data_IF_516909617679
#
_entry.id   IF_516909617679
#
_cell.length_a   1.000
_cell.length_b   1.000
_cell.length_c   1.000
_cell.angle_alpha   90.00
_cell.angle_beta   90.00
_cell.angle_gamma   90.00
#
_symmetry.space_group_name_H-M   'P 1'
#
loop_
_entity.id
_entity.type
_entity.pdbx_description
1 polymer ?
#
# COMPACT_ATOMS: atom_id res chain seq x y z
N UNK A 1 -46.92 74.39 -15.43
CA UNK A 1 -45.13 74.71 -15.28
C UNK A 1 -44.82 73.43 -14.82
N UNK A 2 -44.29 72.32 -15.29
CA UNK A 2 -43.16 71.21 -14.86
C UNK A 2 -43.30 70.48 -13.77
N UNK A 3 -43.74 69.23 -14.30
CA UNK A 3 -43.53 67.79 -13.92
C UNK A 3 -42.26 67.57 -13.58
N UNK A 4 -42.10 66.94 -12.00
CA UNK A 4 -40.48 66.64 -12.98
C UNK A 4 -40.70 65.15 -12.01
N UNK A 5 -40.40 63.97 -12.71
CA UNK A 5 -40.93 62.49 -11.96
C UNK A 5 -39.10 62.47 -11.29
N UNK A 6 -39.05 61.43 -9.95
CA UNK A 6 -38.21 61.58 -9.52
C UNK A 6 -37.79 59.64 -10.12
N UNK A 7 -36.56 59.36 -10.65
CA UNK A 7 -36.74 58.40 -11.26
C UNK A 7 -35.49 57.50 -9.84
N UNK A 8 -35.47 56.64 -9.51
CA UNK A 8 -34.68 55.93 -8.67
C UNK A 8 -33.99 54.52 -9.47
N UNK A 9 -32.90 54.72 -9.24
CA UNK A 9 -31.99 53.77 -10.16
C UNK A 9 -31.36 52.80 -9.29
N UNK A 10 -32.39 51.54 -9.23
CA UNK A 10 -31.97 50.12 -8.46
C UNK A 10 -31.20 49.23 -9.58
N UNK A 11 -29.62 50.08 -9.03
CA UNK A 11 -28.46 48.65 -9.36
C UNK A 11 -29.02 47.29 -8.42
N UNK A 12 -29.10 46.93 -9.31
CA UNK A 12 -29.23 44.96 -9.39
C UNK A 12 -27.94 44.50 -9.40
N UNK A 13 -27.54 43.78 -8.66
CA UNK A 13 -25.97 43.06 -8.49
C UNK A 13 -25.99 41.78 -8.54
N UNK A 14 -26.45 41.34 -9.46
CA UNK A 14 -26.49 40.17 -10.17
C UNK A 14 -25.24 39.25 -9.52
N UNK A 15 -25.22 38.69 -8.43
CA UNK A 15 -24.29 37.61 -8.36
C UNK A 15 -24.80 36.17 -9.31
N UNK A 16 -23.82 36.41 -10.32
CA UNK A 16 -23.81 34.93 -11.13
C UNK A 16 -22.88 34.09 -10.28
N UNK A 17 -23.33 33.18 -9.19
CA UNK A 17 -22.88 31.97 -8.94
C UNK A 17 -22.40 30.93 -10.26
N UNK A 18 -21.56 31.52 -10.83
CA UNK A 18 -20.81 30.39 -11.54
C UNK A 18 -21.08 29.33 -10.49
N UNK A 19 -21.76 27.83 -11.13
CA UNK A 19 -21.72 26.83 -10.80
C UNK A 19 -20.51 26.10 -11.54
N UNK A 20 -19.58 26.03 -10.55
CA UNK A 20 -18.71 25.12 -10.66
C UNK A 20 -18.74 23.90 -11.54
N UNK A 21 -18.55 23.88 -13.25
CA UNK A 21 -18.57 22.59 -13.50
C UNK A 21 -17.87 21.77 -13.09
N UNK A 22 -18.14 20.52 -11.98
CA UNK A 22 -17.55 19.30 -12.04
C UNK A 22 -16.93 18.97 -13.14
N UNK A 23 -15.71 18.67 -13.34
CA UNK A 23 -14.95 18.48 -14.59
C UNK A 23 -14.79 16.75 -14.49
N UNK A 24 -15.73 16.36 -15.70
CA UNK A 24 -15.89 14.90 -15.84
C UNK A 24 -14.36 14.32 -15.60
N UNK A 25 -13.94 13.36 -14.55
CA UNK A 25 -12.31 12.72 -14.26
C UNK A 25 -12.19 11.60 -15.28
N UNK A 26 -11.31 12.13 -16.18
CA UNK A 26 -11.02 10.74 -17.49
C UNK A 26 -9.58 10.63 -17.11
N UNK A 27 -9.63 9.36 -17.13
CA UNK A 27 -8.56 8.10 -17.06
C UNK A 27 -7.57 8.73 -18.64
N UNK A 28 -5.99 8.60 -18.21
CA UNK A 28 -5.04 8.95 -19.49
C UNK A 28 -4.84 10.46 -20.01
N UNK A 29 -5.21 11.24 -18.95
CA UNK A 29 -5.02 13.02 -18.79
C UNK A 29 -4.74 13.26 -17.52
N UNK A 30 -4.26 14.53 -17.57
CA UNK A 30 -3.74 15.28 -16.04
C UNK A 30 -5.30 15.76 -15.12
N UNK A 31 -5.03 16.08 -14.27
CA UNK A 31 -5.95 16.28 -13.13
C UNK A 31 -5.85 17.18 -12.76
N UNK A 32 -6.12 18.51 -12.90
CA UNK A 32 -5.69 19.55 -11.26
C UNK A 32 -6.70 19.63 -9.95
N UNK A 33 -5.86 19.07 -8.93
CA UNK A 33 -6.34 19.05 -8.21
C UNK A 33 -7.55 20.06 -7.54
N UNK A 34 -8.39 19.87 -7.04
CA UNK A 34 -9.91 21.10 -5.95
C UNK A 34 -9.50 21.12 -4.71
N UNK A 35 -10.23 21.95 -4.76
CA UNK A 35 -10.47 22.51 -3.09
C UNK A 35 -11.76 20.91 -2.84
N UNK A 36 -11.19 20.39 -1.78
CA UNK A 36 -12.21 19.48 -1.36
C UNK A 36 -12.02 18.06 -1.64
N UNK A 37 -10.99 18.07 -2.93
CA UNK A 37 -10.44 16.43 -3.65
C UNK A 37 -9.30 15.43 -2.28
N UNK A 38 -10.12 14.14 -2.25
CA UNK A 38 -9.21 13.55 -1.61
C UNK A 38 -8.67 12.37 -3.10
N UNK A 39 -7.66 11.89 -2.54
CA UNK A 39 -7.10 10.83 -3.97
C UNK A 39 -8.13 9.86 -4.18
N UNK A 40 -8.69 9.43 -3.36
CA UNK A 40 -9.96 8.75 -2.46
C UNK A 40 -11.19 8.73 -3.82
N UNK A 41 -11.67 10.55 -3.84
CA UNK A 41 -12.67 11.42 -3.94
C UNK A 41 -12.57 11.13 -5.73
N UNK A 42 -11.38 11.58 -6.31
CA UNK A 42 -10.37 11.53 -7.33
C UNK A 42 -10.95 10.24 -7.91
N UNK A 43 -10.65 9.36 -7.46
CA UNK A 43 -11.08 7.72 -7.59
C UNK A 43 -11.74 7.23 -7.99
N UNK A 44 -12.54 7.72 -6.96
CA UNK A 44 -14.33 7.30 -7.31
C UNK A 44 -14.27 7.81 -8.73
N UNK A 45 -14.54 9.11 -8.60
CA UNK A 45 -14.66 9.98 -9.57
C UNK A 45 -14.59 9.47 -11.19
N UNK A 46 -12.90 8.91 -11.46
CA UNK A 46 -12.32 8.49 -12.38
C UNK A 46 -12.86 7.15 -12.77
N UNK A 47 -12.78 6.46 -11.89
CA UNK A 47 -12.98 4.82 -11.76
C UNK A 47 -14.38 4.06 -10.87
N UNK A 48 -15.33 4.96 -10.54
CA UNK A 48 -16.48 4.66 -9.81
C UNK A 48 -16.13 3.51 -8.53
N UNK A 49 -14.73 3.73 -8.16
CA UNK A 49 -14.56 3.30 -6.68
C UNK A 49 -13.18 3.81 -5.89
N UNK A 50 -13.69 3.90 -4.76
CA UNK A 50 -12.66 4.73 -3.94
C UNK A 50 -10.91 3.80 -3.61
N UNK A 51 -11.04 2.77 -3.52
CA UNK A 51 -9.79 2.11 -3.48
C UNK A 51 -8.93 2.14 -4.71
N UNK A 52 -9.42 2.43 -5.73
CA UNK A 52 -9.02 2.96 -7.22
C UNK A 52 -7.46 3.97 -6.62
N UNK A 53 -7.54 4.86 -5.99
CA UNK A 53 -6.47 6.10 -5.82
C UNK A 53 -4.92 5.64 -5.57
N UNK A 54 -5.29 4.24 -4.84
CA UNK A 54 -3.52 3.89 -5.19
C UNK A 54 -2.62 3.74 -6.30
N UNK A 55 -3.23 3.48 -7.63
CA UNK A 55 -3.38 4.13 -8.89
C UNK A 55 -2.99 5.73 -9.05
N UNK A 56 -3.36 6.24 -8.70
CA UNK A 56 -3.39 7.67 -8.75
C UNK A 56 -2.12 8.01 -7.87
N UNK A 57 -2.05 7.78 -6.57
CA UNK A 57 -0.57 7.71 -6.20
C UNK A 57 0.65 6.99 -6.25
N UNK A 58 0.55 6.36 -6.87
CA UNK A 58 1.90 5.25 -7.63
C UNK A 58 2.13 6.04 -8.75
N UNK A 59 1.28 6.79 -10.07
CA UNK A 59 1.63 7.39 -10.89
C UNK A 59 2.25 8.80 -10.64
N UNK A 60 1.56 9.55 -9.38
CA UNK A 60 2.02 10.83 -9.12
C UNK A 60 2.84 10.93 -7.94
N UNK A 61 3.47 9.65 -6.80
CA UNK A 61 4.27 10.00 -6.25
C UNK A 61 4.87 10.96 -5.85
N UNK A 62 5.73 11.31 -6.73
CA UNK A 62 7.11 12.48 -7.01
C UNK A 62 6.50 14.26 -6.81
N UNK A 63 4.86 13.88 -7.55
CA UNK A 63 4.02 15.09 -7.21
C UNK A 63 3.62 15.04 -5.35
N UNK A 64 3.07 14.09 -4.83
CA UNK A 64 2.14 13.72 -3.76
C UNK A 64 2.79 14.00 -2.68
N UNK A 65 4.22 13.79 -3.10
CA UNK A 65 5.14 12.97 -1.56
C UNK A 65 4.37 11.79 -0.55
N UNK A 66 5.21 11.63 0.54
CA UNK A 66 5.00 10.37 1.19
C UNK A 66 3.37 10.28 1.83
N UNK A 67 2.49 11.20 1.99
CA UNK A 67 1.80 11.22 2.21
C UNK A 67 0.17 11.55 1.57
N UNK A 68 -0.07 9.92 0.89
CA UNK A 68 -1.35 10.09 0.09
C UNK A 68 -2.70 10.86 0.46
N UNK A 69 -3.01 11.44 2.12
CA UNK A 69 -3.92 12.13 2.28
C UNK A 69 -3.25 13.42 2.10
N UNK A 70 -2.69 13.72 1.81
CA UNK A 70 -2.22 15.26 1.44
C UNK A 70 -1.69 15.88 0.11
N UNK A 71 -2.35 15.53 -0.83
CA UNK A 71 -3.11 16.31 -1.96
C UNK A 71 -3.01 17.44 -2.18
N UNK A 72 -2.47 18.69 -2.60
CA UNK A 72 -2.93 20.13 -2.18
C UNK A 72 -3.63 20.36 -3.87
N UNK A 73 -4.32 21.41 -3.25
CA UNK A 73 -5.26 22.46 -4.38
C UNK A 73 -4.38 23.14 -5.46
N UNK A 74 -4.37 22.72 -6.51
CA UNK A 74 -3.41 22.84 -7.94
C UNK A 74 -2.62 22.15 -8.16
N UNK A 75 -2.05 20.87 -7.69
CA UNK A 75 -1.38 19.69 -7.85
C UNK A 75 -1.86 19.06 -8.90
N UNK A 76 -0.98 18.85 -10.51
CA UNK A 76 -1.28 18.55 -11.49
C UNK A 76 -1.44 16.88 -11.82
N UNK A 77 -2.09 15.71 -11.16
CA UNK A 77 -1.75 14.59 -11.34
C UNK A 77 -2.20 13.74 -12.47
N UNK A 78 -1.63 12.88 -12.95
CA UNK A 78 -1.78 11.92 -14.22
C UNK A 78 -2.98 11.24 -13.81
N UNK A 79 -4.45 11.08 -14.41
CA UNK A 79 -4.88 9.77 -14.02
C UNK A 79 -4.65 8.62 -14.91
N UNK A 80 -4.30 7.38 -14.58
CA UNK A 80 -4.21 6.56 -15.25
C UNK A 80 -5.40 5.60 -15.52
N UNK A 81 -5.51 5.18 -16.69
CA UNK A 81 -6.54 4.28 -17.83
C UNK A 81 -6.22 2.64 -16.91
N UNK A 82 -7.76 2.45 -16.33
CA UNK A 82 -7.48 1.14 -15.78
C UNK A 82 -7.55 -0.12 -17.13
N UNK A 83 -8.41 0.69 -18.19
CA UNK A 83 -8.39 -0.03 -19.74
C UNK A 83 -7.54 -0.02 -19.95
N UNK A 84 -6.35 -0.81 -20.52
CA UNK A 84 -5.90 -0.83 -21.69
C UNK A 84 -5.49 -2.47 -21.88
N UNK A 85 -5.06 -2.65 -23.06
CA UNK A 85 -4.36 -3.95 -22.69
C UNK A 85 -2.81 -3.83 -21.64
N UNK A 86 -3.26 -4.48 -20.80
CA UNK A 86 -2.17 -4.51 -19.97
C UNK A 86 -1.10 -5.90 -19.95
N UNK A 87 -1.50 -5.93 -20.95
CA UNK A 87 -0.25 -7.47 -21.36
C UNK A 87 -0.65 -8.46 -20.68
N UNK A 88 -0.37 -9.72 -20.87
CA UNK A 88 0.21 -10.87 -19.77
C UNK A 88 1.81 -10.08 -19.05
N UNK A 89 1.55 -10.93 -17.90
CA UNK A 89 2.66 -11.03 -17.38
C UNK A 89 3.93 -11.88 -18.48
N UNK A 90 5.36 -10.88 -18.84
CA UNK A 90 6.21 -11.54 -19.30
C UNK A 90 7.36 -11.98 -18.36
N UNK A 91 7.31 -11.99 -17.24
CA UNK A 91 8.23 -12.73 -16.01
C UNK A 91 8.15 -14.15 -16.33
N UNK A 92 9.56 -14.40 -15.77
CA UNK A 92 9.78 -15.70 -16.26
C UNK A 92 9.20 -16.54 -14.92
N UNK A 93 8.15 -17.30 -15.10
CA UNK A 93 7.15 -18.04 -14.14
C UNK A 93 8.48 -19.42 -13.55
N UNK A 94 9.01 -19.25 -15.11
CA UNK A 94 10.19 -21.07 -14.16
C UNK A 94 10.93 -20.94 -13.12
N UNK A 95 11.46 -19.34 -12.59
CA UNK A 95 12.12 -19.34 -11.32
C UNK A 95 10.85 -19.20 -10.24
N UNK A 96 9.70 -19.38 -9.93
CA UNK A 96 8.92 -19.39 -9.07
C UNK A 96 8.42 -21.01 -8.61
N UNK A 97 8.51 -21.48 -7.57
CA UNK A 97 8.48 -22.40 -6.55
C UNK A 97 8.05 -22.82 -5.37
N UNK A 98 7.19 -23.61 -5.12
CA UNK A 98 6.50 -23.61 -3.98
C UNK A 98 7.52 -24.74 -3.61
N UNK A 99 7.89 -24.04 -2.02
CA UNK A 99 9.24 -25.42 -1.22
C UNK A 99 8.49 -25.88 0.31
N UNK A 100 8.69 -26.86 0.32
CA UNK A 100 8.56 -27.60 2.05
C UNK A 100 9.48 -26.68 2.79
N UNK A 101 9.53 -26.20 4.09
CA UNK A 101 10.38 -25.79 5.21
C UNK A 101 11.16 -26.85 5.62
N UNK A 102 11.17 -27.83 5.73
CA UNK A 102 11.88 -29.32 5.47
C UNK A 102 13.08 -29.51 4.67
N UNK A 103 13.30 -28.92 3.60
CA UNK A 103 14.35 -28.73 2.56
C UNK A 103 15.75 -28.12 3.35
N UNK A 104 16.79 -28.86 3.66
CA UNK A 104 17.93 -28.12 4.05
C UNK A 104 18.39 -27.70 2.78
N UNK A 105 18.36 -26.14 2.48
CA UNK A 105 19.09 -25.51 1.61
C UNK A 105 20.55 -24.99 1.90
N UNK A 106 21.62 -25.03 1.15
CA UNK A 106 23.01 -24.97 1.28
C UNK A 106 23.02 -23.66 1.43
N UNK A 107 23.56 -22.97 2.51
CA UNK A 107 24.08 -21.55 2.21
C UNK A 107 24.21 -20.83 1.45
N UNK A 108 24.02 -19.59 1.13
CA UNK A 108 24.37 -18.79 0.56
C UNK A 108 25.99 -18.37 -0.03
N UNK A 109 26.31 -18.78 -1.36
CA UNK A 109 27.64 -18.16 -2.00
C UNK A 109 27.81 -17.48 -2.97
N UNK A 110 29.02 -17.01 -3.67
CA UNK A 110 28.75 -16.20 -4.44
C UNK A 110 28.24 -16.86 -6.32
N UNK A 111 28.49 -18.36 -6.10
CA UNK A 111 28.27 -18.76 -7.53
C UNK A 111 26.92 -19.30 -7.71
N UNK A 112 26.32 -18.80 -6.23
CA UNK A 112 24.50 -19.02 -6.06
C UNK A 112 23.64 -18.11 -7.35
N UNK A 113 22.43 -19.14 -6.87
CA UNK A 113 21.23 -18.06 -7.58
C UNK A 113 20.93 -16.85 -6.44
N UNK A 114 20.76 -15.85 -6.27
CA UNK A 114 19.85 -15.17 -5.50
C UNK A 114 18.54 -15.87 -5.37
N UNK A 115 18.26 -16.24 -4.05
CA UNK A 115 17.00 -16.93 -3.53
C UNK A 115 16.47 -16.12 -2.27
N UNK A 116 15.12 -15.57 -3.07
CA UNK A 116 13.96 -14.76 -2.99
C UNK A 116 12.93 -15.59 -2.07
N UNK A 117 12.83 -15.29 -0.67
CA UNK A 117 11.61 -15.96 -0.44
C UNK A 117 10.37 -14.92 -0.02
N UNK A 118 8.88 -15.47 -0.26
CA UNK A 118 8.04 -15.15 -0.09
C UNK A 118 6.81 -16.01 0.32
N UNK A 119 5.68 -15.56 0.50
CA UNK A 119 4.66 -16.60 1.29
C UNK A 119 3.27 -16.41 0.77
N UNK A 120 2.25 -17.37 0.90
CA UNK A 120 0.66 -16.94 0.12
C UNK A 120 -0.23 -16.45 1.29
N UNK A 121 -1.51 -15.87 1.13
CA UNK A 121 -2.76 -15.58 1.78
C UNK A 121 -2.48 -14.08 1.99
N UNK A 122 -1.85 -13.24 1.28
CA UNK A 122 -2.15 -12.05 0.88
C UNK A 122 -2.56 -11.35 -0.44
N UNK A 123 -3.14 -11.66 -0.85
CA UNK A 123 -3.99 -10.81 -1.89
C UNK A 123 -4.26 -9.68 -2.02
N UNK A 124 -3.99 -8.80 -2.71
CA UNK A 124 -3.42 -9.37 -4.26
C UNK A 124 -1.65 -9.15 -4.62
N UNK A 125 -0.99 -8.46 -3.14
CA UNK A 125 0.30 -8.73 -2.96
C UNK A 125 0.98 -10.00 -2.87
N UNK A 126 0.60 -11.17 -2.52
CA UNK A 126 1.55 -12.20 -2.03
C UNK A 126 0.66 -13.46 -2.29
N UNK A 127 0.54 -13.60 -3.19
CA UNK A 127 -0.96 -15.30 -3.32
C UNK A 127 -0.55 -16.28 -4.58
N UNK A 128 -0.25 -17.58 -3.98
CA UNK A 128 0.52 -18.54 -5.03
C UNK A 128 -0.63 -19.01 -6.04
N UNK A 129 -2.00 -18.53 -5.73
CA UNK A 129 -3.32 -18.52 -6.60
C UNK A 129 -3.44 -17.64 -7.87
N UNK A 130 -2.75 -16.50 -7.65
CA UNK A 130 -2.60 -15.49 -8.58
C UNK A 130 -1.75 -15.76 -9.34
N UNK A 131 -1.27 -14.58 -10.89
CA UNK A 131 -0.45 -14.90 -11.98
C UNK A 131 0.62 -14.22 -11.08
N UNK A 132 1.76 -15.35 -11.30
CA UNK A 132 3.52 -15.07 -10.76
C UNK A 132 3.44 -15.04 -8.89
N UNK A 133 2.25 -15.55 -8.69
CA UNK A 133 2.32 -15.73 -7.20
C UNK A 133 2.02 -14.12 -6.52
N UNK A 134 1.13 -13.28 -7.41
CA UNK A 134 0.58 -11.70 -6.55
C UNK A 134 1.27 -10.97 -7.10
N UNK A 135 1.28 -9.86 -6.47
CA UNK A 135 1.81 -8.33 -7.16
C UNK A 135 3.44 -8.58 -7.12
N UNK A 136 3.49 -8.48 -5.58
CA UNK A 136 5.41 -8.16 -5.17
C UNK A 136 6.06 -9.42 -5.41
N UNK A 137 5.13 -10.56 -5.85
CA UNK A 137 6.16 -11.36 -6.01
C UNK A 137 6.51 -11.18 -8.08
N UNK A 138 5.75 -10.87 -8.47
CA UNK A 138 6.07 -10.24 -9.77
C UNK A 138 7.18 -9.12 -9.93
N UNK A 139 7.50 -8.15 -9.07
CA UNK A 139 7.58 -7.20 -8.79
C UNK A 139 9.08 -7.23 -8.72
N UNK A 140 9.27 -8.11 -8.02
CA UNK A 140 10.75 -8.59 -7.89
C UNK A 140 11.30 -9.75 -8.78
N UNK A 141 10.37 -10.54 -9.54
CA UNK A 141 10.70 -11.21 -10.57
C UNK A 141 11.31 -10.32 -11.59
N UNK A 142 10.44 -9.36 -11.85
CA UNK A 142 10.51 -8.12 -13.39
C UNK A 142 12.15 -7.08 -12.55
N UNK A 143 12.16 -7.39 -11.64
CA UNK A 143 13.52 -6.77 -11.08
C UNK A 143 14.39 -7.43 -11.15
N UNK A 144 14.67 -8.56 -11.10
CA UNK A 144 15.91 -9.26 -11.20
C UNK A 144 16.04 -9.38 -12.44
N UNK A 145 14.70 -9.77 -13.30
CA UNK A 145 14.96 -10.29 -15.02
C UNK A 145 16.05 -8.61 -15.75
N UNK A 146 15.33 -7.79 -14.75
CA UNK A 146 15.89 -6.67 -15.56
C UNK A 146 16.83 -6.08 -15.01
N UNK A 147 17.41 -6.57 -13.87
CA UNK A 147 19.08 -5.98 -13.00
C UNK A 147 19.61 -6.46 -14.42
N UNK A 148 21.36 -4.96 -13.95
CA UNK A 148 21.99 -5.11 -15.00
C UNK A 148 22.94 -6.23 -14.71
N UNK A 149 23.70 -7.03 -15.54
CA UNK A 149 24.68 -8.06 -15.11
C UNK A 149 23.38 -9.58 -15.09
N UNK A 150 22.29 -9.22 -15.63
CA UNK A 150 21.10 -10.67 -15.46
C UNK A 150 21.74 -11.59 -14.31
N UNK A 151 21.51 -11.51 -13.09
CA UNK A 151 21.94 -12.36 -11.75
C UNK A 151 20.81 -13.75 -11.95
N UNK A 152 21.41 -14.90 -11.98
CA UNK A 152 20.70 -15.88 -11.42
C UNK A 152 19.73 -15.53 -10.21
N UNK A 153 18.80 -16.30 -10.60
CA UNK A 153 17.74 -15.81 -9.41
C UNK A 153 16.83 -16.97 -8.92
N UNK A 154 15.87 -17.39 -7.64
CA UNK A 154 14.91 -18.15 -7.67
C UNK A 154 13.94 -17.44 -6.71
N UNK A 155 12.84 -17.89 -6.35
CA UNK A 155 11.76 -16.83 -6.09
C UNK A 155 10.99 -18.83 -4.92
N UNK A 156 11.02 -18.60 -3.79
CA UNK A 156 10.73 -20.05 -3.40
C UNK A 156 9.19 -19.38 -1.85
N UNK A 157 8.35 -20.27 -2.27
CA UNK A 157 6.91 -19.82 -1.47
C UNK A 157 7.37 -20.64 -0.15
N UNK A 158 7.95 -20.08 1.12
CA UNK A 158 7.56 -20.83 1.89
C UNK A 158 5.98 -20.13 3.10
N UNK A 159 5.33 -20.81 3.33
CA UNK A 159 4.02 -20.53 3.85
C UNK A 159 4.11 -20.80 5.67
N UNK A 160 5.11 -20.11 5.70
CA UNK A 160 5.58 -20.29 7.44
C UNK A 160 6.16 -18.50 7.96
N UNK A 161 5.23 -17.13 7.56
CA UNK A 161 5.85 -15.96 7.61
C UNK A 161 6.48 -15.95 8.58
N UNK A 162 6.57 -16.27 10.15
CA UNK A 162 7.22 -16.35 11.21
C UNK A 162 8.36 -16.83 11.08
N UNK A 163 9.08 -17.17 10.31
CA UNK A 163 10.10 -18.05 9.69
C UNK A 163 11.25 -17.45 8.85
N UNK A 164 10.60 -16.17 7.88
CA UNK A 164 10.80 -15.60 6.95
C UNK A 164 12.42 -14.66 7.62
N UNK A 165 11.65 -13.77 8.59
CA UNK A 165 12.92 -12.91 8.95
C UNK A 165 14.18 -13.68 10.05
N UNK A 166 13.71 -14.47 10.97
CA UNK A 166 14.33 -15.17 11.49
C UNK A 166 13.63 -16.48 11.60
N UNK A 167 14.50 -18.00 11.21
CA UNK A 167 15.83 -17.50 11.26
C UNK A 167 16.05 -17.75 9.84
N UNK A 168 14.91 -17.24 8.65
CA UNK A 168 15.41 -17.67 7.74
C UNK A 168 16.47 -16.41 6.68
N UNK A 169 16.32 -15.39 6.87
CA UNK A 169 17.21 -14.66 6.50
C UNK A 169 18.30 -14.03 7.68
N UNK A 170 18.14 -14.41 8.68
CA UNK A 170 19.46 -13.64 9.39
C UNK A 170 20.89 -15.13 9.20
N UNK A 171 19.77 -16.06 9.85
CA UNK A 171 20.96 -17.42 9.63
C UNK A 171 21.47 -17.81 7.52
N UNK A 172 20.66 -16.46 7.07
CA UNK A 172 20.85 -16.53 5.64
C UNK A 172 20.93 -18.33 4.63
N UNK A 173 19.35 -18.99 5.60
CA UNK A 173 19.15 -20.02 4.69
C UNK A 173 18.45 -19.34 3.11
N UNK A 174 17.73 -17.76 3.23
CA UNK A 174 17.54 -17.19 1.87
C UNK A 174 18.65 -15.72 1.95
N UNK A 175 18.50 -15.45 0.60
CA UNK A 175 19.46 -13.67 0.41
C UNK A 175 18.18 -12.72 0.85
N UNK A 176 17.41 -12.48 0.23
CA UNK A 176 16.03 -11.39 0.64
C UNK A 176 14.52 -12.35 0.73
N UNK A 177 13.84 -11.46 1.52
CA UNK A 177 12.71 -11.43 1.75
C UNK A 177 11.72 -10.61 1.29
N UNK A 178 10.24 -10.60 0.67
CA UNK A 178 9.52 -9.36 0.34
C UNK A 178 8.52 -9.25 1.34
N UNK A 179 8.24 -8.17 0.94
CA UNK A 179 6.30 -7.73 1.72
C UNK A 179 6.82 -6.82 3.05
N UNK A 180 7.66 -6.53 3.23
CA UNK A 180 7.96 -6.41 4.34
C UNK A 180 7.90 -4.27 4.41
N UNK A 181 7.28 -4.03 5.74
CA UNK A 181 7.36 -2.27 5.95
C UNK A 181 8.79 -2.24 7.02
N UNK A 182 9.50 -1.23 6.68
CA UNK A 182 10.22 -0.51 7.28
C UNK A 182 9.72 0.43 8.44
N UNK A 183 10.31 0.13 9.82
CA UNK A 183 9.98 0.37 10.82
C UNK A 183 10.41 2.47 10.58
N UNK A 184 10.66 2.79 11.47
CA UNK A 184 10.78 4.46 11.71
C UNK A 184 12.52 4.35 12.78
N UNK A 185 13.25 3.74 12.09
CA UNK A 185 14.31 3.52 12.95
C UNK A 185 15.44 4.88 13.54
N UNK A 186 15.11 5.97 13.05
CA UNK A 186 15.35 7.26 14.08
C UNK A 186 14.47 7.34 15.29
N UNK A 187 13.35 6.92 15.80
CA UNK A 187 12.94 6.48 16.93
C UNK A 187 13.02 4.97 17.76
N UNK A 188 14.20 4.70 17.69
CA UNK A 188 14.50 2.77 18.02
C UNK A 188 14.15 3.01 19.22
N UNK A 189 14.76 4.17 20.33
CA UNK A 189 14.23 3.81 21.83
C UNK A 189 12.81 3.65 21.94
N UNK A 190 11.65 4.50 21.11
CA UNK A 190 10.84 3.89 21.26
C UNK A 190 9.50 2.43 20.40
N UNK A 191 10.03 2.24 20.17
CA UNK A 191 9.79 0.94 19.26
C UNK A 191 9.82 -0.25 19.82
N UNK A 192 8.87 -1.43 19.94
CA UNK A 192 9.10 -2.47 20.01
C UNK A 192 10.21 -3.70 19.70
N UNK A 193 10.28 -4.47 20.30
CA UNK A 193 11.08 -5.93 19.88
C UNK A 193 11.15 -5.76 18.46
N UNK A 194 10.07 -5.86 18.45
CA UNK A 194 9.86 -6.29 16.66
C UNK A 194 10.15 -5.46 15.78
N UNK A 195 10.05 -4.24 16.06
CA UNK A 195 10.60 -3.35 15.09
C UNK A 195 11.86 -2.77 15.32
N UNK A 196 12.30 -3.05 16.27
CA UNK A 196 13.65 -2.51 16.93
C UNK A 196 14.55 -3.75 16.40
N UNK A 197 13.94 -5.35 16.13
CA UNK A 197 14.88 -6.51 15.82
C UNK A 197 14.86 -5.88 14.32
N UNK A 198 13.91 -5.45 13.63
CA UNK A 198 14.34 -5.07 11.69
C UNK A 198 15.32 -3.83 11.41
N UNK A 199 14.96 -2.86 12.65
CA UNK A 199 16.14 -1.85 12.28
C UNK A 199 17.64 -2.20 12.93
N UNK A 200 17.43 -3.44 13.42
CA UNK A 200 19.13 -3.51 13.61
C UNK A 200 19.68 -4.76 12.61
N UNK A 201 18.47 -5.83 12.46
CA UNK A 201 19.32 -6.66 11.65
C UNK A 201 19.03 -6.50 10.06
N UNK A 202 18.16 -6.09 9.70
CA UNK A 202 17.41 -5.80 7.80
C UNK A 202 18.29 -4.70 7.53
N UNK A 203 18.77 -4.79 6.04
CA UNK A 203 18.94 -3.93 5.15
C UNK A 203 17.42 -4.05 4.44
N UNK A 204 17.06 -2.55 3.99
CA UNK A 204 16.01 -2.42 3.08
C UNK A 204 15.70 -1.62 1.60
N UNK A 205 15.44 -2.60 0.46
CA UNK A 205 15.53 -2.23 -0.80
C UNK A 205 15.41 -0.56 -1.05
N UNK A 206 15.12 -0.35 -2.32
CA UNK A 206 14.27 0.75 -2.55
C UNK A 206 12.77 0.32 -2.52
N UNK A 207 11.89 0.95 -2.37
CA UNK A 207 10.74 0.39 -2.29
C UNK A 207 9.63 -0.41 -3.42
N UNK A 208 9.65 -1.84 -3.31
CA UNK A 208 8.99 -2.56 -4.25
C UNK A 208 7.28 -2.09 -4.35
N UNK A 209 6.38 -1.81 -3.45
CA UNK A 209 5.26 -0.86 -3.16
C UNK A 209 4.96 -0.49 -2.27
N UNK A 210 3.80 1.40 -2.67
CA UNK A 210 3.63 1.54 -1.63
C UNK A 210 1.98 1.20 -1.61
N UNK A 211 1.54 0.86 -0.16
CA UNK A 211 0.26 0.37 0.00
C UNK A 211 -0.36 1.85 0.86
N UNK A 212 -1.65 2.26 1.03
CA UNK A 212 -2.24 2.77 1.77
C UNK A 212 -2.81 2.32 3.21
N UNK A 213 -2.74 2.56 4.33
CA UNK A 213 -3.34 2.04 5.45
C UNK A 213 -4.03 2.61 5.69
N UNK A 214 -5.39 2.62 6.28
CA UNK A 214 -6.77 3.51 6.96
C UNK A 214 -6.99 3.02 8.08
N UNK A 215 -7.59 3.70 8.95
CA UNK A 215 -8.33 3.46 10.32
C UNK A 215 -9.66 3.68 10.04
N UNK A 216 -10.17 3.06 10.50
CA UNK A 216 -11.76 2.49 10.12
C UNK A 216 -12.13 2.20 11.23
N UNK A 217 -13.39 2.79 11.68
CA UNK A 217 -14.44 2.53 12.87
C UNK A 217 -16.14 1.93 12.35
N UNK A 218 -17.23 1.73 12.94
CA UNK A 218 -18.07 2.32 12.52
C UNK A 218 -18.40 3.57 12.68
N UNK A 219 -19.90 3.73 11.38
CA UNK A 219 -20.03 4.78 11.16
C UNK A 219 -21.16 5.76 11.82
N UNK A 220 -21.08 4.97 13.25
CA UNK A 220 -22.10 5.46 14.42
C UNK A 220 -20.92 6.25 15.46
N UNK A 221 -19.66 6.10 15.08
CA UNK A 221 -18.34 6.33 15.63
C UNK A 221 -18.03 8.29 15.31
N UNK A 222 -18.08 8.96 15.99
CA UNK A 222 -17.45 10.35 15.62
C UNK A 222 -16.25 10.37 14.57
N UNK A 223 -15.33 10.54 13.33
CA UNK A 223 -14.65 11.05 12.42
C UNK A 223 -13.54 11.68 13.06
N UNK A 224 -12.54 10.96 13.50
CA UNK A 224 -10.83 10.94 14.04
C UNK A 224 -10.48 11.71 13.01
N UNK A 225 -9.51 12.72 13.83
CA UNK A 225 -8.32 13.69 12.86
C UNK A 225 -7.35 13.89 13.08
N UNK A 226 -7.09 13.05 14.77
CA UNK A 226 -5.19 13.21 15.24
C UNK A 226 -5.26 11.30 15.84
N UNK A 227 -4.83 10.91 15.70
CA UNK A 227 -4.33 9.70 16.48
C UNK A 227 -4.59 9.64 18.20
N UNK A 228 -3.88 10.62 18.58
CA UNK A 228 -4.17 11.06 19.95
C UNK A 228 -6.07 10.60 20.51
N UNK A 229 -6.55 11.03 19.29
CA UNK A 229 -8.12 10.20 20.02
C UNK A 229 -8.87 8.89 19.96
N UNK A 230 -7.58 8.31 19.32
CA UNK A 230 -7.55 6.52 19.43
C UNK A 230 -7.31 5.73 21.03
N UNK A 231 -6.70 7.11 21.75
CA UNK A 231 -6.39 6.54 23.13
C UNK A 231 -7.22 5.94 24.12
N UNK A 232 -7.46 5.39 24.42
CA UNK A 232 -8.42 3.94 24.97
C UNK A 232 -8.79 3.09 24.58
N UNK A 233 -8.67 3.22 23.05
CA UNK A 233 -9.60 2.08 21.82
C UNK A 233 -8.71 0.81 21.89
N UNK A 234 -9.72 -0.23 21.15
CA UNK A 234 -9.12 -1.28 20.88
C UNK A 234 -8.48 -1.18 18.99
N UNK A 235 -7.48 -1.45 18.87
CA UNK A 235 -7.46 -1.68 17.51
C UNK A 235 -7.05 -2.78 17.16
N UNK A 236 -7.81 -3.40 15.86
CA UNK A 236 -7.67 -4.60 15.52
C UNK A 236 -6.27 -4.31 14.40
N UNK A 237 -5.10 -5.60 14.55
CA UNK A 237 -4.21 -5.98 13.72
C UNK A 237 -4.07 -7.28 13.10
N UNK A 238 -4.11 -7.47 11.89
CA UNK A 238 -3.97 -8.72 11.64
C UNK A 238 -2.61 -9.87 12.53
N UNK A 239 -2.41 -11.19 12.68
CA UNK A 239 -1.48 -11.61 13.47
C UNK A 239 0.00 -11.97 12.76
N UNK A 240 -0.21 -11.91 11.59
CA UNK A 240 1.46 -11.61 10.54
C UNK A 240 1.80 -9.91 10.37
N UNK A 241 0.99 -9.34 10.62
CA UNK A 241 1.33 -7.54 10.59
C UNK A 241 2.34 -6.67 12.00
N UNK A 242 3.08 -6.13 11.63
CA UNK A 242 3.59 -5.32 12.98
C UNK A 242 2.91 -4.02 13.05
N UNK A 243 3.35 -4.22 14.70
CA UNK A 243 2.92 -2.82 15.08
C UNK A 243 3.36 -1.45 15.10
N UNK A 244 5.03 -1.42 13.91
CA UNK A 244 5.50 -0.34 14.59
C UNK A 244 4.70 1.04 13.74
N UNK A 245 3.65 0.95 12.67
CA UNK A 245 3.12 2.42 12.44
C UNK A 245 2.44 2.87 13.52
N UNK A 246 1.56 1.80 14.11
CA UNK A 246 1.05 2.36 15.97
C UNK A 246 2.19 3.10 17.06
N UNK A 247 3.22 2.24 16.87
CA UNK A 247 4.60 2.96 17.67
C UNK A 247 4.87 4.66 17.31
N UNK A 248 4.73 4.24 15.71
CA UNK A 248 4.98 6.06 15.43
C UNK A 248 4.27 6.62 15.86
N UNK A 249 2.79 6.57 16.30
CA UNK A 249 1.70 7.73 16.24
C UNK A 249 1.24 7.27 18.21
N UNK A 250 2.59 6.86 18.52
CA UNK A 250 2.32 6.67 19.88
C UNK A 250 1.49 6.17 20.86
N UNK A 251 0.29 5.19 19.93
CA UNK A 251 -0.81 4.52 20.22
C UNK A 251 0.17 2.87 20.12
N UNK A 252 0.64 2.69 21.28
CA UNK A 252 0.92 1.64 22.05
C UNK A 252 0.21 1.48 23.46
N UNK A 253 0.51 0.14 23.99
CA UNK A 253 -0.16 -1.07 25.10
C UNK A 253 0.61 0.04 26.29
N UNK A 254 0.12 0.36 27.28
CA UNK A 254 -1.00 0.27 27.87
C UNK A 254 -2.30 1.59 26.97
N UNK A 255 -2.29 2.70 26.08
CA UNK A 255 -2.78 3.35 26.13
C UNK A 255 -3.42 2.83 24.84
N UNK A 256 -3.18 1.39 24.26
CA UNK A 256 -4.56 1.60 23.57
C UNK A 256 -4.72 -0.16 23.73
N UNK A 257 -5.66 -1.11 23.52
CA UNK A 257 -5.81 -2.42 23.15
C UNK A 257 -5.49 -3.39 22.12
N UNK A 258 -4.94 -3.64 21.65
CA UNK A 258 -4.10 -4.35 20.58
C UNK A 258 -5.14 -5.71 20.36
N UNK A 259 -5.79 -5.94 19.45
CA UNK A 259 -6.88 -6.80 18.69
C UNK A 259 -6.01 -7.74 17.89
N UNK A 260 -5.93 -8.99 17.74
CA UNK A 260 -5.19 -9.53 17.22
C UNK A 260 -6.57 -10.39 15.69
N UNK A 261 -6.46 -10.44 14.92
CA UNK A 261 -7.54 -11.30 13.73
C UNK A 261 -6.22 -12.66 12.80
N UNK A 262 -7.23 -12.61 12.28
CA UNK A 262 -6.58 -13.80 11.35
C UNK A 262 -6.10 -13.37 9.99
N UNK A 263 -6.45 -12.40 9.42
CA UNK A 263 -6.30 -11.64 8.63
C UNK A 263 -6.13 -10.30 8.73
N UNK A 264 -6.10 -9.41 7.65
CA UNK A 264 -6.67 -8.23 7.87
C UNK A 264 -7.89 -7.65 6.91
N UNK A 265 -8.47 -8.65 6.47
CA UNK A 265 -9.89 -8.62 6.09
C UNK A 265 -11.19 -8.80 7.53
N UNK A 266 -10.42 -9.82 8.16
CA UNK A 266 -11.42 -10.03 9.11
C UNK A 266 -10.98 -9.05 10.26
N UNK A 267 -10.62 -8.06 10.78
CA UNK A 267 -10.22 -6.85 11.18
C UNK A 267 -11.35 -5.99 11.05
N UNK A 268 -12.29 -6.17 9.45
CA UNK A 268 -13.35 -5.19 8.94
C UNK A 268 -14.76 -6.05 9.78
N UNK A 269 -14.19 -7.44 9.69
CA UNK A 269 -15.48 -8.29 10.71
C UNK A 269 -15.42 -7.87 11.94
N UNK A 270 -14.32 -7.78 12.68
CA UNK A 270 -14.20 -7.68 14.32
C UNK A 270 -15.05 -6.20 14.59
N UNK A 271 -14.50 -5.57 13.85
CA UNK A 271 -15.43 -3.77 13.85
C UNK A 271 -16.99 -4.19 14.07
N UNK A 272 -17.40 -4.68 12.93
CA UNK A 272 -18.89 -4.69 12.72
C UNK A 272 -19.23 -5.41 13.80
N UNK A 273 -18.57 -6.40 14.68
CA UNK A 273 -18.73 -7.44 15.29
C UNK A 273 -19.16 -6.88 17.04
N UNK A 274 -18.23 -5.42 17.06
CA UNK A 274 -17.94 -4.97 17.77
C UNK A 274 -16.43 -5.50 18.68
N UNK A 275 -16.07 -6.24 18.36
CA UNK A 275 -14.55 -7.09 18.85
C UNK A 275 -13.84 -5.94 19.07
N UNK A 276 -13.37 -5.31 18.27
CA UNK A 276 -12.51 -4.04 18.23
C UNK A 276 -13.35 -2.51 17.26
N UNK A 277 -12.86 -1.50 18.35
CA UNK A 277 -13.31 0.22 18.33
C UNK A 277 -12.52 0.44 16.64
N UNK A 278 -11.46 0.08 16.17
CA UNK A 278 -10.56 0.30 15.19
C UNK A 278 -10.39 -0.57 14.09
N UNK A 279 -10.29 -0.63 13.07
CA UNK A 279 -8.86 -1.55 12.59
C UNK A 279 -7.98 -0.66 11.44
N UNK A 280 -6.51 -1.17 11.64
CA UNK A 280 -5.96 -0.38 10.61
C UNK A 280 -5.75 -1.31 9.85
N UNK A 281 -6.38 -1.55 8.42
CA UNK A 281 -6.19 -2.38 7.33
C UNK A 281 -6.13 -1.34 5.87
N UNK A 282 -4.89 -1.95 4.58
CA UNK A 282 -4.64 -1.22 3.84
C UNK A 282 -6.40 -1.32 2.84
N UNK A 283 -6.46 0.31 2.40
CA UNK A 283 -7.31 0.42 2.06
C UNK A 283 -8.07 -0.59 0.83
N UNK A 284 -7.34 -1.15 -0.52
CA UNK A 284 -7.81 -2.13 -0.90
C UNK A 284 -8.39 -3.37 -0.34
N UNK A 285 -7.74 -3.88 0.50
CA UNK A 285 -8.35 -4.79 1.40
C UNK A 285 -9.25 -4.34 2.34
N UNK A 286 -9.85 -3.69 2.87
CA UNK A 286 -10.92 -3.12 3.25
C UNK A 286 -11.63 -2.95 2.61
N UNK A 287 -12.00 -2.11 1.59
CA UNK A 287 -12.93 -2.15 0.24
C UNK A 287 -13.40 -3.14 -0.14
N UNK A 288 -12.95 -3.96 -0.56
CA UNK A 288 -13.27 -5.54 -1.21
C UNK A 288 -13.90 -5.87 0.33
N UNK A 289 -13.34 -6.07 1.51
CA UNK A 289 -14.46 -6.69 2.57
C UNK A 289 -15.42 -5.79 2.42
N UNK A 290 -15.21 -4.37 2.86
CA UNK A 290 -16.63 -3.71 3.51
C UNK A 290 -17.84 -4.01 1.96
N UNK A 291 -17.03 -4.29 1.12
CA UNK A 291 -17.99 -4.48 -0.39
C UNK A 291 -18.81 -5.69 -0.24
N UNK A 292 -17.51 -6.91 0.19
CA UNK A 292 -18.76 -8.04 -0.05
C UNK A 292 -19.05 -8.01 0.99
N UNK A 293 -19.35 -7.77 2.37
CA UNK A 293 -20.15 -7.84 3.14
C UNK A 293 -21.66 -6.76 3.57
N UNK A 294 -21.79 -5.89 1.95
CA UNK A 294 -22.10 -4.55 1.86
C UNK A 294 -22.60 -3.68 3.30
N UNK A 295 -21.37 -3.28 3.64
CA UNK A 295 -21.31 -2.83 4.92
C UNK A 295 -21.15 -1.43 4.74
N UNK A 296 -20.63 -1.21 3.49
CA UNK A 296 -20.33 0.73 3.11
C UNK A 296 -21.07 2.19 3.79
N UNK A 297 -22.63 1.48 4.32
CA UNK A 297 -22.94 2.13 5.20
C UNK A 297 -22.27 2.11 7.09
N UNK A 298 -22.18 0.93 7.34
CA UNK A 298 -21.48 0.94 8.60
C UNK A 298 -20.53 1.00 8.73
N UNK A 299 -19.56 1.03 8.08
CA UNK A 299 -18.46 1.54 8.11
C UNK A 299 -17.73 2.66 7.56
N UNK A 300 -16.72 3.35 8.35
CA UNK A 300 -16.27 4.83 7.94
C UNK A 300 -14.62 4.76 7.93
N UNK A 301 -14.17 5.16 7.19
CA UNK A 301 -12.35 5.46 7.02
C UNK A 301 -11.74 6.85 7.84
N UNK A 302 -10.94 7.26 8.65
CA UNK A 302 -10.68 8.31 8.93
C UNK A 302 -9.78 9.21 8.32
N UNK A 303 -10.00 9.50 7.15
CA UNK A 303 -9.09 10.00 6.41
C UNK A 303 -7.85 11.07 6.26
N UNK A 304 -8.02 11.50 7.88
CA UNK A 304 -7.07 11.86 8.28
C UNK A 304 -5.77 11.56 9.01
N UNK A 305 -6.13 10.13 9.10
CA UNK A 305 -5.17 9.03 10.26
C UNK A 305 -4.60 8.26 9.14
N UNK A 306 -4.63 8.27 7.49
CA UNK A 306 -4.26 7.47 6.64
C UNK A 306 -2.73 8.14 6.40
N UNK A 307 -2.33 6.66 5.91
CA UNK A 307 -0.99 7.07 5.84
C UNK A 307 -0.22 5.97 4.82
N UNK A 308 1.02 5.97 4.09
CA UNK A 308 1.33 5.10 3.18
C UNK A 308 2.34 4.41 3.87
N UNK A 309 2.24 2.95 3.97
CA UNK A 309 3.14 1.79 3.99
C UNK A 309 4.09 1.36 3.03
N UNK A 310 5.27 1.33 2.93
CA UNK A 310 6.23 1.23 2.31
C UNK A 310 6.85 -0.25 2.09
N UNK A 311 6.45 -1.11 1.23
CA UNK A 311 6.73 -2.58 1.24
C UNK A 311 8.15 -2.57 0.58
N UNK A 312 8.80 -3.42 1.20
CA UNK A 312 10.80 -3.49 0.63
C UNK A 312 10.65 -5.05 -0.18
N UNK A 313 12.23 -5.51 0.01
CA UNK A 313 12.51 -6.44 -0.10
C UNK A 313 13.44 -5.71 1.04
N UNK A 314 13.96 -7.47 2.03
CA UNK A 314 14.61 -7.37 2.81
C UNK A 314 16.15 -8.40 2.94
N UNK A 315 17.13 -8.07 3.39
CA UNK A 315 18.02 -8.66 3.59
C UNK A 315 18.57 -8.57 4.75
N UNK A 316 19.34 -9.55 5.59
CA UNK A 316 20.34 -9.35 6.81
C UNK A 316 20.96 -8.80 6.34
N UNK A 317 21.74 -7.83 7.42
CA UNK A 317 22.76 -7.17 7.74
C UNK A 317 24.16 -7.75 8.09
N UNK A 318 24.10 -8.84 8.21
CA UNK A 318 25.57 -9.53 8.05
C UNK A 318 25.53 -10.99 6.74
N UNK A 319 24.62 -10.53 6.29
CA UNK A 319 24.52 -10.92 4.62
C UNK A 319 26.21 -10.50 4.33
N UNK A 320 26.87 -11.80 3.83
CA UNK A 320 28.14 -11.25 3.53
C UNK A 320 28.24 -10.74 1.44
N UNK A 321 26.76 -10.77 1.05
CA UNK A 321 26.56 -10.19 -0.34
C UNK A 321 25.62 -9.12 -0.10
N UNK A 322 25.34 -8.67 0.79
CA UNK A 322 24.01 -7.81 1.11
C UNK A 322 24.63 -6.56 0.08
N UNK A 323 24.82 -5.96 0.10
CA UNK A 323 25.61 -4.75 -0.69
C UNK A 323 25.06 -4.66 -2.22
N UNK A 324 26.07 -6.48 -2.75
CA UNK A 324 25.76 -5.98 -3.99
C UNK A 324 24.12 -6.96 -4.34
N UNK A 325 23.57 -7.77 -3.11
CA UNK A 325 22.04 -8.13 -3.84
C UNK A 325 21.29 -6.86 -3.73
N UNK A 326 21.28 -6.12 -2.92
CA UNK A 326 20.07 -4.51 -2.60
C UNK A 326 20.58 -3.70 -3.98
N UNK A 327 21.94 -3.42 -4.60
CA UNK A 327 22.19 -2.88 -5.63
C UNK A 327 21.76 -3.01 -7.11
N UNK A 328 21.90 -4.65 -6.89
CA UNK A 328 21.20 -5.46 -7.87
C UNK A 328 19.48 -5.30 -7.72
N UNK A 329 19.17 -5.42 -6.85
CA UNK A 329 17.58 -5.48 -6.94
C UNK A 329 17.07 -4.14 -7.07
N UNK A 330 17.64 -2.95 -6.66
CA UNK A 330 17.56 -1.75 -6.64
C UNK A 330 17.46 -1.32 -7.92
N UNK A 331 18.39 -1.62 -8.47
CA UNK A 331 18.73 -1.12 -10.17
C UNK A 331 17.52 -1.88 -11.02
N UNK A 332 17.02 -2.90 -10.63
CA UNK A 332 16.53 -4.13 -11.67
C UNK A 332 14.91 -2.97 -11.38
N UNK A 333 14.70 -2.48 -9.73
CA UNK A 333 13.57 -2.11 -9.45
C UNK A 333 13.71 -0.11 -10.20
N UNK A 334 14.43 0.58 -10.58
CA UNK A 334 14.98 1.36 -11.50
C UNK A 334 14.37 1.81 -12.77
N UNK A 335 14.64 -0.01 -13.32
CA UNK A 335 14.78 -0.06 -14.43
C UNK A 335 13.95 -0.48 -15.08
N UNK A 336 12.76 -1.25 -14.22
CA UNK A 336 11.21 -1.50 -14.56
C UNK A 336 9.93 -0.31 -13.99
N UNK A 337 11.03 0.67 -13.42
CA UNK A 337 9.89 1.98 -13.01
C UNK A 337 10.18 3.11 -14.95
N UNK A 338 11.56 2.74 -15.03
CA UNK A 338 11.74 3.92 -16.13
C UNK A 338 11.32 3.47 -17.57
N UNK A 339 11.50 2.02 -17.33
CA UNK A 339 10.65 1.44 -18.85
C UNK A 339 8.48 1.44 -18.43
N UNK A 340 7.99 1.93 -17.42
CA UNK A 340 6.67 1.81 -16.80
C UNK A 340 6.04 0.67 -16.99
N UNK A 341 6.98 -0.65 -17.15
CA UNK A 341 6.84 -1.55 -16.79
C UNK A 341 6.10 -2.10 -15.30
N UNK A 342 6.84 -1.58 -14.75
CA UNK A 342 6.58 -1.96 -12.98
C UNK A 342 4.69 -1.11 -12.94
N UNK A 343 4.66 -0.20 -13.62
CA UNK A 343 2.97 0.60 -13.70
C UNK A 343 2.24 -0.26 -14.13
N UNK A 344 2.46 -1.10 -15.37
CA UNK A 344 2.22 -1.59 -16.20
C UNK A 344 1.15 -3.02 -15.15
N UNK A 345 2.33 -3.82 -14.49
CA UNK A 345 2.37 -4.72 -13.28
C UNK A 345 0.88 -4.37 -12.14
N UNK A 346 1.46 -3.22 -11.86
CA UNK A 346 0.44 -3.02 -10.84
C UNK A 346 -0.84 -2.62 -10.81
N UNK A 347 -1.03 -2.28 -12.12
CA UNK A 347 -2.47 -2.00 -12.45
C UNK A 347 -3.21 -3.16 -12.81
N UNK A 348 -2.24 -4.24 -13.48
CA UNK A 348 -2.74 -5.66 -13.55
C UNK A 348 -3.56 -6.27 -13.06
N UNK A 349 -2.45 -6.68 -11.69
CA UNK A 349 -2.73 -6.75 -10.54
C UNK A 349 -4.04 -6.67 -9.55
N UNK A 350 -4.08 -4.85 -9.81
CA UNK A 350 -5.17 -4.32 -9.00
C UNK A 350 -6.45 -4.17 -9.89
N UNK A 351 -6.79 -4.50 -11.18
CA UNK A 351 -7.83 -4.52 -11.66
C UNK A 351 -8.35 -5.87 -11.77
N UNK A 352 -7.27 -7.11 -11.92
CA UNK A 352 -7.74 -8.38 -11.44
C UNK A 352 -8.37 -8.76 -10.41
N UNK A 353 -7.68 -8.56 -9.36
CA UNK A 353 -8.00 -8.76 -8.18
C UNK A 353 -9.46 -7.78 -7.83
N UNK A 354 -9.64 -6.82 -8.13
CA UNK A 354 -10.95 -5.56 -8.39
C UNK A 354 -11.63 -6.65 -9.13
N UNK A 355 -11.80 -7.31 -10.14
CA UNK A 355 -13.13 -8.08 -10.72
C UNK A 355 -13.26 -8.96 -10.30
N UNK A 356 -12.42 -9.82 -9.52
CA UNK A 356 -12.70 -11.05 -9.00
C UNK A 356 -13.31 -10.51 -7.61
N UNK A 357 -13.47 -9.57 -6.68
CA UNK A 357 -14.41 -9.13 -5.64
C UNK A 357 -14.82 -8.13 -5.61
N UNK A 358 -15.49 -7.43 -6.66
CA UNK A 358 -16.47 -7.17 -7.12
C UNK A 358 -17.72 -8.10 -7.77
#
# INVERSE_FOLDING_TARGET
MRNLQTYVLSTGLCLTAAAASAQSISCGQDYTVQSGDFLSSIALAAYGNTGSFNLIYSANADVIGPNPGLINVGDVLFIPCLDGDLGQSAANTAVIRTVQTTEQLPAPAEDKPIRVLTATGWAPFMNEDQAQGGLLTEIINLALENADGNPAYQIDFINDDGAHLNPLIVDHAYDISIGWSQPNCDIIDKLEDESQFRCNNLDFSAPLYEEVLGYYSLSSDPVFADHAELIGKSICRAEAFTLAPLEEVELVAPAITIVRAPTAADCIDYLIDGQADIALVAVDVADGRISALNAASNVQMHEALTFVDVLHAVIAKTHPRNEAILDTVNNGLENIKASGVWFQTVRRHMTEFRKANL
#
